data_IF_795934201286
#
_entry.id   IF_795934201286
#
_cell.length_a   1.000
_cell.length_b   1.000
_cell.length_c   1.000
_cell.angle_alpha   90.00
_cell.angle_beta   90.00
_cell.angle_gamma   90.00
#
_symmetry.space_group_name_H-M   'P 1'
#
loop_
_entity.id
_entity.type
_entity.pdbx_description
1 polymer ?
#
# COMPACT_ATOMS: atom_id res chain seq x y z
N UNK A 1 5.55 -18.32 -10.29
CA UNK A 1 6.54 -17.61 -10.17
C UNK A 1 6.84 -16.66 -9.61
N UNK A 2 6.80 -15.91 -10.50
CA UNK A 2 6.37 -14.29 -10.15
C UNK A 2 5.81 -13.61 -9.85
N UNK A 3 4.36 -14.11 -9.25
CA UNK A 3 3.39 -13.54 -8.87
C UNK A 3 3.58 -12.40 -7.80
N UNK A 4 3.46 -10.73 -7.48
CA UNK A 4 3.61 -9.95 -6.81
C UNK A 4 2.86 -10.61 -5.76
N UNK A 5 3.64 -10.85 -4.46
CA UNK A 5 3.29 -10.81 -3.31
C UNK A 5 2.34 -9.87 -2.85
N UNK A 6 1.87 -10.48 -1.79
CA UNK A 6 0.80 -8.97 -1.59
C UNK A 6 0.20 -9.57 -0.03
N UNK A 7 0.26 -8.40 0.94
CA UNK A 7 -0.26 -8.11 2.20
C UNK A 7 -1.10 -8.87 2.56
N UNK A 8 -2.08 -9.19 1.74
CA UNK A 8 -3.21 -10.15 2.13
C UNK A 8 -2.78 -11.31 2.78
N UNK A 9 -1.57 -12.20 2.31
CA UNK A 9 -1.05 -13.39 2.76
C UNK A 9 -0.84 -13.15 4.31
N UNK A 10 -0.74 -12.02 4.97
CA UNK A 10 -0.29 -12.04 6.59
C UNK A 10 -2.04 -12.20 7.48
N UNK A 11 -3.28 -12.00 6.25
CA UNK A 11 -4.63 -12.44 6.74
C UNK A 11 -5.47 -10.80 6.91
N UNK A 12 -6.65 -10.89 6.91
CA UNK A 12 -7.34 -9.64 7.19
C UNK A 12 -7.36 -8.82 8.57
N UNK A 13 -7.17 -9.85 9.69
CA UNK A 13 -6.36 -8.93 10.70
C UNK A 13 -5.30 -8.36 11.03
N UNK A 14 -4.38 -8.45 10.30
CA UNK A 14 -2.65 -7.87 9.88
C UNK A 14 -3.43 -6.85 9.16
N UNK A 15 -3.91 -6.98 8.48
CA UNK A 15 -4.61 -5.53 6.97
C UNK A 15 -4.65 -4.51 8.32
N UNK A 16 -6.06 -4.93 8.54
CA UNK A 16 -7.21 -3.90 9.50
C UNK A 16 -5.89 -3.46 10.12
N UNK A 17 -4.96 -3.92 10.82
CA UNK A 17 -4.49 -3.65 12.35
C UNK A 17 -3.01 -2.35 11.09
N UNK A 18 -2.54 -3.07 10.07
CA UNK A 18 -1.82 -2.38 8.94
C UNK A 18 -2.72 -0.67 8.92
N UNK A 19 -3.71 -0.41 8.57
CA UNK A 19 -4.65 0.78 8.46
C UNK A 19 -4.72 1.59 9.61
N UNK A 20 -4.98 0.74 10.92
CA UNK A 20 -5.08 1.77 11.96
C UNK A 20 -3.44 2.33 11.95
N UNK A 21 -2.38 1.77 11.57
CA UNK A 21 -0.98 2.03 12.00
C UNK A 21 -0.77 3.47 10.81
N UNK A 22 -1.18 3.17 9.76
CA UNK A 22 -1.57 4.47 9.19
C UNK A 22 -2.21 5.93 9.11
N UNK A 23 -2.98 5.77 9.90
CA UNK A 23 -3.87 6.91 10.23
C UNK A 23 -3.98 7.21 11.75
N UNK A 24 -3.31 6.24 12.77
CA UNK A 24 -3.12 6.73 13.95
C UNK A 24 -1.55 7.03 14.64
N UNK A 25 -0.64 6.84 13.57
CA UNK A 25 0.81 7.19 13.37
C UNK A 25 1.42 7.69 12.51
N UNK A 26 1.65 9.07 12.40
CA UNK A 26 1.92 9.90 11.39
C UNK A 26 3.41 9.92 10.83
N UNK A 27 4.28 9.59 12.35
CA UNK A 27 5.60 9.12 12.02
C UNK A 27 6.09 7.72 11.36
N UNK A 28 5.20 6.91 11.44
CA UNK A 28 5.43 5.43 10.72
C UNK A 28 4.77 5.54 8.98
N UNK A 29 3.54 6.62 8.96
CA UNK A 29 3.15 6.84 7.90
C UNK A 29 4.46 7.84 6.65
N UNK A 30 4.91 8.82 7.78
CA UNK A 30 6.10 9.58 7.31
C UNK A 30 7.51 8.51 6.42
N UNK A 31 7.12 7.25 7.14
CA UNK A 31 8.37 6.25 6.84
C UNK A 31 7.85 5.64 5.49
N UNK A 32 7.06 5.26 5.56
CA UNK A 32 6.47 4.28 4.55
C UNK A 32 5.56 5.10 3.34
N UNK A 33 5.46 5.93 3.30
CA UNK A 33 4.42 6.52 2.28
C UNK A 33 4.86 6.80 0.65
N UNK A 34 6.69 6.77 0.76
CA UNK A 34 7.25 6.67 -0.65
C UNK A 34 7.05 5.57 -1.09
N UNK A 35 6.84 4.15 -0.57
CA UNK A 35 6.63 2.85 -1.02
C UNK A 35 5.60 2.15 -0.71
N UNK A 36 4.33 2.98 0.09
CA UNK A 36 3.29 2.79 0.10
C UNK A 36 2.59 2.66 -1.42
N UNK A 37 1.93 1.06 -1.73
CA UNK A 37 1.42 1.01 -3.06
C UNK A 37 -0.26 0.57 -2.96
N UNK A 38 -1.02 0.59 -3.06
CA UNK A 38 -2.11 -0.25 -3.05
C UNK A 38 -2.40 -1.14 -4.11
N UNK A 39 -1.48 -1.56 -5.41
CA UNK A 39 -1.11 -2.76 -5.78
C UNK A 39 -0.79 -4.07 -4.72
N UNK A 40 -0.25 -3.69 -3.38
CA UNK A 40 0.71 -4.92 -3.15
C UNK A 40 -0.76 -5.24 -2.05
N UNK A 41 -2.18 -4.43 -2.29
CA UNK A 41 -3.39 -5.67 -1.19
C UNK A 41 -3.94 -6.34 -2.75
N UNK A 42 -4.73 -7.39 -2.53
CA UNK A 42 -5.61 -7.66 -3.47
C UNK A 42 -7.23 -7.21 -3.27
N UNK A 43 -7.42 -6.76 -1.96
CA UNK A 43 -8.67 -6.83 -1.52
C UNK A 43 -9.38 -4.96 -2.24
N UNK A 44 -10.13 -4.60 -2.93
CA UNK A 44 -10.69 -3.47 -3.14
C UNK A 44 -10.83 -2.64 -2.25
N UNK A 45 -11.25 -2.78 -1.23
CA UNK A 45 -11.41 -1.68 -0.30
C UNK A 45 -10.23 -1.41 0.74
N UNK A 46 -9.56 -2.09 0.86
CA UNK A 46 -8.17 -1.70 1.37
C UNK A 46 -7.26 -1.16 0.42
N UNK A 47 -7.60 -1.35 -0.86
CA UNK A 47 -6.59 -0.79 -2.19
C UNK A 47 -7.05 0.84 -2.36
N UNK A 48 -8.68 1.22 -1.71
CA UNK A 48 -8.85 2.48 -1.52
C UNK A 48 -8.74 2.98 -0.77
N UNK A 49 -8.48 2.60 0.86
CA UNK A 49 -8.05 3.25 1.78
C UNK A 49 -6.88 3.92 1.63
N UNK A 50 -5.72 2.52 1.33
CA UNK A 50 -4.40 3.36 0.79
C UNK A 50 -4.15 3.91 0.11
N UNK A 51 -4.97 3.83 -0.71
CA UNK A 51 -4.61 5.48 -1.97
C UNK A 51 -4.95 6.34 -1.18
N UNK A 52 -6.54 6.23 -1.04
CA UNK A 52 -7.03 7.67 0.07
C UNK A 52 -5.56 8.15 0.53
N UNK A 53 -5.16 7.46 1.97
CA UNK A 53 -4.49 7.85 2.86
C UNK A 53 -2.90 7.99 2.25
N UNK A 54 -2.27 7.57 1.30
CA UNK A 54 -1.27 8.23 0.42
C UNK A 54 -1.52 9.42 -0.27
N UNK A 55 -2.51 9.60 -0.74
CA UNK A 55 -2.85 11.03 -1.46
C UNK A 55 -2.89 12.25 -0.48
N UNK A 56 -3.82 12.21 0.33
CA UNK A 56 -3.80 12.54 1.58
C UNK A 56 -2.87 12.88 2.04
N UNK A 57 -1.63 12.61 2.13
CA UNK A 57 -0.70 12.55 2.82
C UNK A 57 0.00 13.53 1.98
N UNK A 58 0.17 13.14 0.67
CA UNK A 58 1.04 13.60 -0.41
C UNK A 58 0.79 15.42 -0.65
N UNK A 59 -0.64 15.37 -0.45
CA UNK A 59 -1.12 16.65 -0.74
C UNK A 59 -1.01 17.90 0.56
N UNK A 60 -1.54 17.10 1.47
CA UNK A 60 -1.26 17.47 2.86
C UNK A 60 -0.42 17.64 3.69
N UNK A 61 0.64 16.76 4.14
CA UNK A 61 1.56 16.41 4.82
C UNK A 61 1.11 15.85 6.01
N UNK A 62 -0.02 15.38 6.01
CA UNK A 62 -0.87 15.06 7.46
C UNK A 62 -2.10 13.72 7.04
N UNK A 63 -1.96 13.17 8.50
CA UNK A 63 -3.05 11.46 8.35
C UNK A 63 -4.37 12.66 8.10
N UNK A 64 -4.79 11.75 7.13
CA UNK A 64 -5.93 11.43 6.81
C UNK A 64 -7.12 11.54 8.27
N UNK A 65 -8.58 12.19 8.24
CA UNK A 65 -9.33 12.21 9.02
C UNK A 65 -10.18 11.79 9.19
N UNK A 66 -11.08 11.52 10.26
CA UNK A 66 -12.25 10.29 9.99
C UNK A 66 -13.33 11.53 8.91
N UNK A 67 -13.59 12.78 9.73
CA UNK A 67 -14.14 13.66 8.99
C UNK A 67 -14.23 13.47 6.93
N UNK A 68 -12.87 13.91 6.57
CA UNK A 68 -12.22 13.61 5.57
C UNK A 68 -13.08 12.09 4.67
N UNK A 69 -12.65 11.31 5.56
CA UNK A 69 -13.02 9.78 5.12
C UNK A 69 -14.58 9.69 5.01
N UNK A 70 -15.34 10.23 5.58
CA UNK A 70 -16.61 10.33 5.70
C UNK A 70 -17.10 10.83 4.34
N UNK A 71 -16.24 12.58 3.73
CA UNK A 71 -17.03 12.69 2.55
C UNK A 71 -16.35 12.09 1.37
N UNK A 72 -15.35 11.65 1.51
CA UNK A 72 -14.81 10.58 0.10
C UNK A 72 -15.48 8.95 0.40
N UNK A 73 -16.30 8.76 1.30
CA UNK A 73 -16.78 7.83 0.83
C UNK A 73 -18.28 7.71 0.46
N UNK A 74 -18.90 8.94 0.45
CA UNK A 74 -19.92 9.42 -0.46
C UNK A 74 -19.72 9.85 -1.36
N UNK A 75 -18.53 10.02 -1.90
CA UNK A 75 -18.02 10.16 -3.34
C UNK A 75 -18.21 8.79 -4.31
N UNK A 76 -18.14 7.42 -3.21
CA UNK A 76 -17.76 6.49 -4.17
C UNK A 76 -19.24 5.92 -4.83
N UNK A 77 -18.90 5.50 -6.19
CA UNK A 77 -19.88 5.03 -6.84
C UNK A 77 -20.37 4.11 -7.01
N UNK A 78 -19.34 2.98 -6.40
CA UNK A 78 -20.18 1.62 -6.31
C UNK A 78 -20.83 1.16 -4.65
N UNK A 79 -21.85 0.89 -4.94
CA UNK A 79 -22.29 1.02 -3.06
C UNK A 79 -21.76 -0.40 -2.42
N UNK A 80 -21.26 -1.34 -3.37
CA UNK A 80 -20.46 -2.42 -2.62
C UNK A 80 -19.31 -2.23 -1.58
N UNK A 81 -18.51 -1.22 -3.03
CA UNK A 81 -17.39 -0.87 -2.41
C UNK A 81 -17.72 0.14 -1.22
N UNK A 82 -18.44 1.26 -1.42
CA UNK A 82 -18.95 1.52 -0.17
C UNK A 82 -19.02 0.85 1.45
N UNK A 83 -20.18 0.08 0.74
CA UNK A 83 -20.42 -0.82 2.06
C UNK A 83 -18.86 -1.50 2.47
N UNK A 84 -17.68 -1.95 2.09
CA UNK A 84 -17.00 -2.93 2.12
C UNK A 84 -15.96 -1.69 2.77
N UNK A 85 -15.90 -0.91 2.38
CA UNK A 85 -14.93 0.47 2.95
C UNK A 85 -15.35 1.08 4.65
N UNK A 86 -16.46 0.98 4.31
CA UNK A 86 -17.22 1.22 5.90
C UNK A 86 -16.91 0.15 6.77
N UNK A 87 -17.40 -0.95 6.32
CA UNK A 87 -16.86 -2.73 7.56
C UNK A 87 -15.91 -2.11 8.08
N UNK A 88 -14.88 -2.40 7.27
CA UNK A 88 -13.31 -2.44 7.56
C UNK A 88 -13.14 -0.99 8.25
N UNK A 89 -13.54 0.24 8.08
CA UNK A 89 -12.99 1.36 9.06
C UNK A 89 -13.83 1.05 10.59
N UNK A 90 -14.74 0.22 10.42
CA UNK A 90 -15.22 0.01 11.81
C UNK A 90 -14.30 -1.22 12.51
N UNK A 91 -14.06 -1.89 11.82
CA UNK A 91 -12.57 -2.55 12.47
C UNK A 91 -11.35 -2.05 12.81
N UNK A 92 -11.23 -1.39 11.77
CA UNK A 92 -9.96 -0.80 12.13
C UNK A 92 -9.82 0.33 13.56
N UNK A 93 -11.11 0.73 13.59
CA UNK A 93 -11.67 1.74 15.35
C UNK A 93 -11.41 0.73 15.82
N UNK A 94 -12.02 -0.44 16.07
CA UNK A 94 -12.24 -1.60 17.29
C UNK A 94 -10.67 -2.10 17.61
N UNK A 95 -9.94 -1.82 16.47
CA UNK A 95 -8.41 -2.44 16.89
C UNK A 95 -7.04 -0.80 17.24
N UNK A 96 -7.97 -0.03 17.32
CA UNK A 96 -7.09 1.43 17.39
C UNK A 96 -6.06 1.22 19.11
N UNK A 97 -5.96 0.53 19.84
CA UNK A 97 -5.57 0.04 20.81
C UNK A 97 -5.28 -1.20 21.04
N UNK A 98 -5.03 -1.92 19.94
CA UNK A 98 -4.34 -3.33 20.30
C UNK A 98 -2.73 -3.26 20.26
N UNK A 99 -2.57 -3.93 21.16
CA UNK A 99 -0.99 -4.34 21.59
C UNK A 99 0.05 -4.67 20.55
N UNK A 100 -0.29 -5.01 19.60
CA UNK A 100 0.77 -5.68 18.75
C UNK A 100 1.26 -4.52 17.27
N UNK A 101 0.65 -3.01 17.42
CA UNK A 101 0.58 -2.63 16.69
C UNK A 101 2.36 -2.25 16.21
N UNK A 102 2.90 -2.44 17.24
CA UNK A 102 4.36 -2.17 16.89
C UNK A 102 5.21 -3.38 15.93
N UNK A 103 4.64 -4.78 16.18
CA UNK A 103 4.95 -5.81 15.13
C UNK A 103 4.29 -4.98 14.01
N UNK A 104 3.34 -5.50 14.10
CA UNK A 104 2.76 -4.79 12.44
C UNK A 104 3.62 -3.71 11.83
N UNK A 105 3.99 -2.27 12.13
CA UNK A 105 4.89 -1.29 11.85
C UNK A 105 5.87 -2.18 11.12
N UNK A 106 6.62 -2.92 11.65
CA UNK A 106 8.14 -3.59 11.30
C UNK A 106 7.86 -4.51 10.15
N UNK A 107 6.67 -5.01 10.57
CA UNK A 107 6.40 -6.61 9.62
C UNK A 107 6.06 -5.78 8.42
N UNK A 108 5.00 -4.72 8.45
CA UNK A 108 4.74 -4.14 7.22
C UNK A 108 5.63 -3.33 6.43
N UNK A 109 6.80 -2.31 6.94
CA UNK A 109 7.91 -2.15 6.55
C UNK A 109 8.78 -2.85 5.88
N UNK A 110 8.93 -3.97 6.09
CA UNK A 110 9.81 -4.76 5.51
C UNK A 110 9.28 -5.50 4.34
N UNK A 111 7.71 -5.66 4.58
CA UNK A 111 7.02 -6.10 2.94
C UNK A 111 7.60 -5.33 2.24
N UNK A 112 7.18 -4.07 2.45
CA UNK A 112 6.69 -3.34 1.57
C UNK A 112 8.34 -2.97 1.20
N UNK A 113 9.12 -2.68 1.75
CA UNK A 113 10.84 -2.53 1.15
C UNK A 113 11.46 -3.66 0.19
N UNK A 114 10.67 -4.89 0.86
CA UNK A 114 10.91 -5.95 0.28
C UNK A 114 10.65 -5.91 -1.52
N UNK A 115 9.01 -5.76 -1.57
CA UNK A 115 8.55 -5.72 -2.20
C UNK A 115 9.01 -4.37 -3.50
N UNK A 116 9.09 -3.45 -3.23
CA UNK A 116 10.03 -2.62 -3.84
C UNK A 116 11.10 -2.91 -4.74
N UNK A 117 11.59 -3.34 -3.64
CA UNK A 117 13.21 -3.85 -4.17
C UNK A 117 13.07 -5.31 -5.01
N UNK A 118 12.22 -6.07 -5.11
CA UNK A 118 12.11 -6.93 -6.14
C UNK A 118 11.57 -6.04 -7.23
N UNK A 119 10.19 -5.63 -7.42
CA UNK A 119 10.07 -4.89 -8.58
C UNK A 119 11.20 -3.72 -9.40
N UNK A 120 12.11 -3.80 -8.31
CA UNK A 120 12.98 -2.29 -9.19
C UNK A 120 14.28 -3.65 -9.62
N UNK A 121 14.35 -4.99 -9.24
CA UNK A 121 15.10 -5.47 -9.59
C UNK A 121 14.55 -5.95 -10.75
N UNK A 122 13.51 -6.28 -11.13
CA UNK A 122 12.48 -6.88 -12.24
C UNK A 122 12.84 -6.07 -13.35
N UNK A 123 12.36 -4.78 -12.69
CA UNK A 123 12.46 -3.81 -13.88
C UNK A 123 13.57 -3.93 -14.38
N UNK A 124 14.37 -3.87 -13.56
CA UNK A 124 16.41 -3.59 -14.22
C UNK A 124 16.69 -4.39 -15.28
N UNK A 125 16.00 -5.93 -14.65
CA UNK A 125 16.62 -7.26 -15.54
C UNK A 125 15.44 -6.77 -17.06
N UNK A 126 14.35 -6.59 -17.03
CA UNK A 126 13.38 -6.55 -17.93
C UNK A 126 14.26 -5.14 -19.05
N UNK A 127 14.73 -4.18 -18.48
CA UNK A 127 15.49 -3.15 -19.19
C UNK A 127 16.49 -3.31 -19.81
N UNK A 128 17.41 -4.38 -18.90
CA UNK A 128 18.87 -4.66 -19.51
C UNK A 128 18.21 -5.63 -20.36
N UNK A 129 17.89 -6.36 -20.40
CA UNK A 129 17.13 -6.96 -22.14
C UNK A 129 17.18 -6.19 -22.96
N UNK A 130 16.15 -5.56 -22.90
CA UNK A 130 15.82 -4.40 -24.19
C UNK A 130 16.84 -3.61 -24.35
N UNK A 131 18.31 -3.67 -23.45
CA UNK A 131 19.01 -2.75 -24.17
C UNK A 131 19.48 -3.45 -24.63
N UNK A 132 20.23 -4.49 -23.82
CA UNK A 132 20.93 -5.80 -24.77
C UNK A 132 20.81 -6.44 -25.97
N UNK A 133 19.59 -6.53 -26.20
CA UNK A 133 19.00 -6.50 -27.93
C UNK A 133 19.06 -5.85 -28.34
N UNK A 134 18.89 -4.48 -27.98
CA UNK A 134 18.78 -2.98 -28.91
C UNK A 134 20.79 -2.91 -29.18
N UNK A 135 21.67 -3.19 -28.21
CA UNK A 135 22.65 -3.07 -28.56
C UNK A 135 23.43 -4.33 -29.48
N UNK A 136 23.30 -5.46 -29.62
CA UNK A 136 23.41 -6.22 -30.31
C UNK A 136 23.12 -5.51 -31.36
N UNK A 137 21.96 -5.29 -31.54
CA UNK A 137 22.06 -4.74 -33.07
C UNK A 137 22.99 -4.08 -33.21
N UNK A 138 23.31 -2.36 -32.57
CA UNK A 138 23.58 -1.53 -33.24
C UNK A 138 24.99 -2.08 -32.98
N UNK A 139 25.21 -2.94 -32.21
CA UNK A 139 26.69 -2.77 -32.34
C UNK A 139 27.53 -3.26 -31.76
N UNK A 140 26.99 -3.34 -30.71
CA UNK A 140 27.11 -3.82 -29.63
C UNK A 140 28.67 -3.47 -29.44
N UNK A 141 28.90 -3.39 -30.11
CA UNK A 141 28.82 -2.76 -30.35
C UNK A 141 29.80 -2.06 -30.33
N UNK A 142 30.31 -1.59 -30.55
CA UNK A 142 31.00 -1.16 -30.14
C UNK A 142 32.31 -1.20 -29.54
#
# INVERSE_FOLDING_TARGET
>A
MNKTKTISEYGYSFQIKFIVCLISDKLFLEQIVDILDEKYTSNDAFCWLIKEIREYYNEYKDVITMNVFKIKIQEIDSDLLQVNVKDILKEVFKNIEATDLDYIKDKSLDFHKSQVLKDAIIRSAEILERDGDSDEIKGLRD
#
